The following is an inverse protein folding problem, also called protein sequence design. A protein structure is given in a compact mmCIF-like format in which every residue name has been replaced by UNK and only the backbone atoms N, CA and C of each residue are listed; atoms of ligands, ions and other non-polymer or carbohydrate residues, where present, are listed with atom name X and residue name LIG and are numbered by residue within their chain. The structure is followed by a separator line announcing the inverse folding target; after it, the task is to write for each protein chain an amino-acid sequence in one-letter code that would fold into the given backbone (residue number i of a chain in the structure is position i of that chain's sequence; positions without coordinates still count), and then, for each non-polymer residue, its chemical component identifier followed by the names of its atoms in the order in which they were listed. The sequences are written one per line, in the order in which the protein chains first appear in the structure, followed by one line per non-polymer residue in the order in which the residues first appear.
data_IF_472690384737
#
_entry.id   IF_472690384737
#
_cell.length_a   1.000
_cell.length_b   1.000
_cell.length_c   1.000
_cell.angle_alpha   90.00
_cell.angle_beta   90.00
_cell.angle_gamma   90.00
#
_symmetry.space_group_name_H-M   'P 1'
#
loop_
_entity.id
_entity.type
_entity.pdbx_description
1 polymer ?
#
# COMPACT_ATOMS: atom_id res chain seq x y z
N UNK A 1 -15.68 -21.65 -7.38
CA UNK A 1 -16.84 -20.18 -7.62
C UNK A 1 -16.62 -19.34 -6.67
N UNK A 2 -16.01 -18.42 -7.47
CA UNK A 2 -15.64 -17.06 -6.24
C UNK A 2 -16.37 -16.76 -4.98
N UNK A 3 -16.01 -16.33 -3.66
CA UNK A 3 -16.99 -16.23 -2.58
C UNK A 3 -15.96 -14.92 -2.99
N UNK A 4 -16.42 -13.78 -3.76
CA UNK A 4 -16.40 -12.18 -3.25
C UNK A 4 -17.43 -11.29 -2.39
N UNK A 5 -16.69 -11.54 -1.46
CA UNK A 5 -16.91 -10.58 -0.08
C UNK A 5 -16.41 -9.45 -0.28
N UNK A 6 -17.16 -8.72 -1.35
CA UNK A 6 -17.62 -6.87 -1.25
C UNK A 6 -18.10 -6.27 -0.19
N UNK A 7 -17.52 -5.86 1.14
CA UNK A 7 -18.43 -5.17 1.98
C UNK A 7 -18.63 -5.55 3.12
N UNK A 8 -17.78 -5.34 4.32
CA UNK A 8 -17.87 -5.38 5.47
C UNK A 8 -18.54 -4.02 5.80
N UNK A 9 -20.13 -4.22 5.38
CA UNK A 9 -20.97 -3.47 5.82
C UNK A 9 -20.90 -3.46 7.53
N UNK A 10 -19.94 -3.27 8.47
CA UNK A 10 -19.94 -2.89 9.93
C UNK A 10 -20.83 -1.37 10.28
N UNK A 11 -21.87 -1.30 10.42
CA UNK A 11 -22.60 -0.01 11.32
C UNK A 11 -21.58 0.26 12.39
N UNK A 12 -20.87 1.46 11.90
CA UNK A 12 -20.16 1.97 13.04
C UNK A 12 -20.38 2.73 13.51
N UNK A 13 -20.60 1.97 15.09
CA UNK A 13 -20.91 2.81 16.37
C UNK A 13 -19.64 3.85 16.86
N UNK A 14 -19.85 4.75 17.81
CA UNK A 14 -18.75 5.67 18.17
C UNK A 14 -17.25 4.69 19.02
N UNK A 15 -17.46 3.28 19.24
CA UNK A 15 -16.61 2.70 19.97
C UNK A 15 -15.64 1.88 19.14
N UNK A 16 -15.73 1.42 17.81
CA UNK A 16 -15.41 0.86 16.56
C UNK A 16 -15.68 -0.78 16.74
N UNK A 17 -15.08 -1.54 15.93
CA UNK A 17 -14.85 -3.09 15.26
C UNK A 17 -13.18 -3.47 15.57
N UNK A 18 -13.39 -4.66 16.08
CA UNK A 18 -11.73 -5.01 16.38
C UNK A 18 -12.34 -6.13 15.59
N UNK A 19 -11.49 -6.49 14.39
CA UNK A 19 -11.18 -8.00 13.86
C UNK A 19 -9.94 -8.89 14.86
N UNK A 20 -10.33 -9.89 15.47
CA UNK A 20 -9.58 -10.96 15.75
C UNK A 20 -9.54 -12.41 14.77
N UNK A 21 -8.56 -12.47 14.22
CA UNK A 21 -8.12 -14.06 13.30
C UNK A 21 -8.02 -15.33 13.93
N UNK A 22 -8.63 -16.03 14.09
CA UNK A 22 -8.66 -17.18 14.49
C UNK A 22 -8.71 -18.90 13.58
N UNK A 23 -8.31 -18.35 12.23
CA UNK A 23 -8.06 -19.55 11.14
C UNK A 23 -7.60 -18.63 9.96
N UNK A 24 -6.86 -19.76 9.00
CA UNK A 24 -6.53 -19.32 7.57
C UNK A 24 -8.15 -18.67 6.94
N UNK A 25 -9.10 -19.29 7.03
CA UNK A 25 -9.88 -18.71 6.51
C UNK A 25 -11.22 -17.92 7.55
N UNK A 26 -10.44 -17.53 8.87
CA UNK A 26 -11.70 -17.12 9.85
C UNK A 26 -11.50 -16.21 10.31
N UNK A 27 -12.05 -14.40 9.26
CA UNK A 27 -11.81 -13.24 10.54
C UNK A 27 -13.17 -13.59 11.92
N UNK A 28 -12.75 -13.21 12.91
CA UNK A 28 -13.77 -12.68 13.71
C UNK A 28 -13.96 -10.99 13.95
N UNK A 29 -14.94 -10.71 14.00
CA UNK A 29 -14.90 -9.62 14.36
C UNK A 29 -15.67 -9.36 15.87
N UNK A 30 -15.36 -8.39 16.34
CA UNK A 30 -15.53 -8.65 18.13
C UNK A 30 -16.03 -6.97 18.72
N UNK A 31 -17.06 -7.10 18.58
CA UNK A 31 -17.76 -5.78 18.65
C UNK A 31 -17.59 -5.08 20.24
N UNK A 32 -17.18 -4.00 20.38
CA UNK A 32 -16.39 -3.71 21.40
C UNK A 32 -17.33 -2.98 22.52
N UNK A 33 -18.78 -3.25 22.08
CA UNK A 33 -20.01 -2.98 22.94
C UNK A 33 -20.23 -3.86 23.84
N UNK A 34 -20.37 -5.09 23.03
CA UNK A 34 -21.33 -6.54 23.42
C UNK A 34 -20.35 -7.54 23.70
N UNK A 35 -19.12 -7.24 22.95
CA UNK A 35 -18.72 -8.57 22.95
C UNK A 35 -18.74 -9.70 22.08
N UNK A 36 -19.82 -9.38 21.15
CA UNK A 36 -20.39 -10.38 20.45
C UNK A 36 -19.39 -10.38 19.33
N UNK A 37 -19.47 -12.06 18.71
CA UNK A 37 -18.65 -12.12 17.40
C UNK A 37 -18.96 -13.05 16.59
N UNK A 38 -18.73 -12.22 15.31
CA UNK A 38 -19.30 -12.45 14.10
C UNK A 38 -18.25 -13.39 13.35
N UNK A 39 -18.60 -14.02 12.94
CA UNK A 39 -17.06 -15.16 12.17
C UNK A 39 -17.34 -14.85 10.53
N UNK A 40 -16.12 -14.40 9.65
CA UNK A 40 -16.41 -14.84 8.76
C UNK A 40 -15.48 -15.27 7.96
N UNK A 41 -15.32 -16.52 6.96
CA UNK A 41 -14.63 -18.13 6.35
C UNK A 41 -14.78 -17.61 5.18
N UNK A 42 -13.12 -18.00 4.59
CA UNK A 42 -12.72 -18.27 3.32
C UNK A 42 -12.55 -16.56 3.09
N UNK A 43 -11.62 -15.74 3.74
CA UNK A 43 -11.10 -14.39 3.33
C UNK A 43 -10.00 -13.86 2.28
N UNK A 44 -10.54 -14.03 0.69
CA UNK A 44 -9.18 -13.86 0.26
C UNK A 44 -8.98 -12.08 0.05
N UNK A 45 -10.10 -11.50 0.39
CA UNK A 45 -9.41 -9.85 0.18
C UNK A 45 -10.45 -9.32 1.38
N UNK A 46 -9.38 -8.47 1.98
CA UNK A 46 -10.09 -7.18 3.15
C UNK A 46 -9.98 -6.67 2.76
N UNK A 47 -11.50 -5.21 2.88
CA UNK A 47 -11.46 -4.12 2.56
C UNK A 47 -12.19 -3.14 3.78
N UNK A 48 -11.95 -1.96 3.95
CA UNK A 48 -12.17 -1.56 5.07
C UNK A 48 -12.61 0.13 5.05
N UNK A 49 -13.68 -0.04 5.05
CA UNK A 49 -14.81 1.02 4.59
C UNK A 49 -14.77 1.97 5.83
N UNK A 50 -13.52 3.11 6.60
CA UNK A 50 -14.01 4.43 7.50
C UNK A 50 -12.33 4.41 7.69
N UNK A 51 -12.49 6.14 8.01
CA UNK A 51 -11.43 6.46 7.74
C UNK A 51 -10.04 5.67 8.80
N UNK A 52 -8.81 6.21 8.57
CA UNK A 52 -7.76 5.63 9.86
C UNK A 52 -7.63 4.36 10.33
N UNK A 53 -7.43 3.28 9.53
CA UNK A 53 -7.20 1.60 9.86
C UNK A 53 -5.98 1.18 10.26
N UNK A 54 -6.17 0.59 11.44
CA UNK A 54 -4.59 -0.37 12.17
C UNK A 54 -5.16 -1.43 11.59
N UNK A 55 -4.41 -2.26 11.03
CA UNK A 55 -4.52 -3.72 10.73
C UNK A 55 -2.62 -4.12 11.05
N UNK A 56 -2.41 -3.76 12.30
CA UNK A 56 -1.14 -4.49 12.75
C UNK A 56 -1.21 -5.57 13.39
N UNK A 57 -0.75 -6.38 13.48
CA UNK A 57 -0.84 -7.80 13.42
C UNK A 57 0.55 -8.05 14.70
N UNK A 58 0.78 -7.70 15.98
CA UNK A 58 1.43 -7.72 17.05
C UNK A 58 0.91 -9.24 17.72
N UNK A 59 -0.31 -8.93 17.79
CA UNK A 59 -1.14 -10.24 18.66
C UNK A 59 -2.24 -11.47 18.05
N UNK A 60 -2.29 -11.28 16.51
CA UNK A 60 -2.60 -12.71 16.05
C UNK A 60 -1.57 -13.58 15.92
N UNK A 61 -1.71 -14.73 16.12
CA UNK A 61 -0.32 -15.95 16.17
C UNK A 61 0.51 -15.30 14.48
N UNK A 62 1.45 -15.62 14.97
CA UNK A 62 2.75 -15.08 13.99
C UNK A 62 2.80 -16.35 13.19
N UNK A 63 1.69 -17.59 12.99
CA UNK A 63 2.00 -18.52 12.58
C UNK A 63 0.66 -19.01 11.89
N UNK A 64 -0.17 -18.51 11.29
CA UNK A 64 -0.95 -18.53 10.26
C UNK A 64 -1.51 -17.21 9.78
N UNK A 65 -1.15 -15.88 10.00
CA UNK A 65 -1.36 -14.99 9.80
C UNK A 65 -0.15 -14.88 7.89
N UNK A 66 0.82 -15.27 8.32
CA UNK A 66 2.04 -14.82 7.51
C UNK A 66 1.84 -15.67 6.38
N UNK A 67 1.48 -16.41 6.23
CA UNK A 67 1.45 -17.30 4.70
C UNK A 67 -0.27 -17.51 3.72
N UNK A 68 1.09 -16.89 2.57
CA UNK A 68 -0.55 -16.39 1.56
C UNK A 68 -0.09 -15.56 0.76
N UNK A 69 -0.30 -15.28 -0.21
CA UNK A 69 0.01 -14.18 -1.54
C UNK A 69 -1.16 -13.44 -1.26
N UNK A 70 -1.79 -12.47 -0.43
CA UNK A 70 -2.45 -11.54 -0.07
C UNK A 70 -2.84 -10.15 -0.86
N UNK A 71 -3.70 -9.67 -1.05
CA UNK A 71 -4.31 -8.20 -1.67
C UNK A 71 -4.98 -7.55 -0.44
N UNK A 72 -4.18 -6.40 0.46
CA UNK A 72 -4.25 -5.45 1.17
C UNK A 72 -4.97 -3.73 0.73
N UNK A 73 -5.37 -3.67 0.89
CA UNK A 73 -6.31 -2.19 0.49
C UNK A 73 -6.93 -1.33 1.97
N UNK A 74 -5.89 -0.28 1.72
CA UNK A 74 -6.16 0.85 2.93
C UNK A 74 -7.71 1.84 2.46
N UNK A 75 -8.33 2.63 3.01
CA UNK A 75 -9.33 2.91 3.29
C UNK A 75 -8.84 4.84 3.00
N UNK A 76 -9.60 5.63 3.74
CA UNK A 76 -8.63 7.19 3.19
C UNK A 76 -8.47 7.50 4.89
N UNK A 77 -7.44 8.23 4.68
CA UNK A 77 -6.66 8.40 6.09
C UNK A 77 -5.39 7.77 6.46
N UNK A 78 -4.83 7.89 7.50
CA UNK A 78 -3.10 6.97 7.63
C UNK A 78 -3.41 5.73 7.90
N UNK A 79 -3.24 4.99 7.34
CA UNK A 79 -3.21 3.39 7.30
C UNK A 79 -2.38 2.85 7.64
N UNK A 80 -2.57 2.12 8.34
CA UNK A 80 -1.11 0.65 8.61
C UNK A 80 -1.14 -0.79 8.07
N UNK A 81 -0.70 -1.29 7.26
CA UNK A 81 -0.76 -2.21 6.34
C UNK A 81 0.72 -3.37 6.51
N UNK A 82 0.29 -4.61 7.13
CA UNK A 82 1.51 -5.52 7.36
C UNK A 82 0.96 -6.86 6.94
N UNK A 83 1.76 -7.07 5.37
CA UNK A 83 0.75 -8.12 5.03
C UNK A 83 1.38 -9.59 5.26
N UNK A 84 2.56 -9.56 5.74
CA UNK A 84 2.97 -10.83 6.08
C UNK A 84 4.23 -11.61 5.46
N UNK A 85 3.78 -12.90 5.13
CA UNK A 85 4.78 -13.69 4.40
C UNK A 85 4.30 -13.99 3.29
N UNK A 86 4.47 -14.31 1.65
CA UNK A 86 3.90 -14.15 0.28
C UNK A 86 4.63 -13.39 -0.33
N UNK A 87 3.84 -13.40 -1.57
CA UNK A 87 3.77 -12.35 -2.55
C UNK A 87 2.68 -11.65 -2.63
N UNK A 88 2.60 -10.31 -1.89
CA UNK A 88 1.89 -9.64 -1.32
C UNK A 88 1.10 -8.53 -1.98
N UNK A 89 -0.31 -7.47 -2.01
CA UNK A 89 -0.40 -6.83 -2.91
C UNK A 89 -1.18 -5.51 -2.17
N UNK A 90 -0.50 -4.61 -1.50
CA UNK A 90 -0.74 -3.57 -0.56
C UNK A 90 -1.10 -2.40 -1.46
N UNK A 91 -2.06 -1.88 -0.96
CA UNK A 91 -2.51 -0.06 -1.65
C UNK A 91 -2.92 0.67 -0.22
N UNK A 92 -2.03 1.94 0.10
CA UNK A 92 -2.37 2.33 1.20
C UNK A 92 -4.21 3.10 1.09
N UNK A 93 -4.43 3.46 -0.33
CA UNK A 93 -5.12 4.66 -0.22
C UNK A 93 -4.72 6.20 -0.34
N UNK A 94 -6.05 7.38 -0.32
CA UNK A 94 -5.70 8.72 -0.11
C UNK A 94 -5.11 8.62 1.94
N UNK A 95 -4.10 8.82 2.08
CA UNK A 95 -3.72 9.32 3.15
C UNK A 95 -2.09 9.53 3.29
N UNK A 96 -1.53 9.30 4.55
CA UNK A 96 -0.24 8.88 5.11
C UNK A 96 0.31 7.57 5.24
N UNK A 97 0.49 6.75 4.52
CA UNK A 97 0.40 5.13 5.09
C UNK A 97 1.77 4.37 5.65
N UNK A 98 1.62 3.51 6.45
CA UNK A 98 2.77 2.34 6.61
C UNK A 98 2.66 1.16 5.68
N UNK A 99 3.34 0.97 5.03
CA UNK A 99 2.86 -0.50 3.88
C UNK A 99 4.41 -1.64 4.66
N UNK A 100 3.70 -2.37 4.74
CA UNK A 100 4.96 -3.47 5.34
C UNK A 100 4.53 -4.52 4.59
N UNK A 101 5.62 -5.16 3.07
CA UNK A 101 5.05 -6.26 2.71
C UNK A 101 5.75 -8.03 3.24
N UNK A 102 6.93 -7.73 3.97
CA UNK A 102 7.18 -8.56 4.80
C UNK A 102 7.96 -9.40 3.62
N UNK A 103 8.08 -11.15 4.11
CA UNK A 103 8.97 -11.79 2.81
C UNK A 103 8.45 -12.20 1.90
N UNK A 104 9.04 -11.93 0.98
CA UNK A 104 8.41 -12.11 -0.47
C UNK A 104 8.27 -11.00 -2.00
N UNK A 105 7.70 -11.72 -2.85
CA UNK A 105 8.11 -10.59 -3.86
C UNK A 105 6.87 -9.77 -3.78
N UNK A 106 6.67 -8.22 -3.39
CA UNK A 106 5.47 -7.81 -3.07
C UNK A 106 5.45 -6.88 -4.12
N UNK A 107 3.56 -6.46 -4.10
CA UNK A 107 3.75 -5.75 -4.80
C UNK A 107 3.48 -3.79 -4.66
N UNK A 108 3.49 -2.68 -4.12
CA UNK A 108 3.02 -1.63 -3.22
C UNK A 108 2.17 -1.03 -4.69
N UNK A 109 1.20 -1.02 -4.68
CA UNK A 109 0.39 -0.56 -5.90
C UNK A 109 -0.22 0.91 -5.62
N UNK A 110 0.43 1.74 -6.24
CA UNK A 110 -0.13 3.20 -6.56
C UNK A 110 -1.25 3.83 -7.15
N UNK A 111 -2.26 3.65 -6.93
CA UNK A 111 -4.13 3.57 -7.69
C UNK A 111 -3.96 5.29 -8.47
N UNK A 112 -3.03 6.20 -7.52
CA UNK A 112 -3.79 7.61 -7.74
C UNK A 112 -2.26 8.60 -7.23
N UNK A 113 -1.61 9.86 -7.91
CA UNK A 113 -0.83 10.49 -7.33
C UNK A 113 -1.14 11.37 -6.57
N UNK A 114 -2.80 11.79 -5.93
CA UNK A 114 -2.86 12.36 -4.88
C UNK A 114 -3.44 11.79 -3.46
N UNK A 115 -2.97 10.26 -3.89
CA UNK A 115 -2.88 9.28 -2.61
C UNK A 115 -1.74 9.46 -1.54
N UNK A 116 -0.64 9.91 -2.41
CA UNK A 116 0.66 10.07 -1.49
C UNK A 116 0.71 11.19 -2.18
N UNK A 117 0.65 12.36 -1.10
CA UNK A 117 1.58 13.75 -0.88
C UNK A 117 3.12 13.83 -1.55
N UNK A 118 3.29 15.24 -1.32
CA UNK A 118 4.62 16.01 -1.62
C UNK A 118 5.36 16.52 -1.05
N UNK A 119 4.90 16.07 0.56
CA UNK A 119 5.51 16.57 1.72
C UNK A 119 5.72 15.54 2.55
N UNK A 120 6.70 15.17 3.41
CA UNK A 120 7.18 14.64 4.54
C UNK A 120 5.44 14.28 5.31
N UNK A 121 4.74 15.15 5.83
CA UNK A 121 3.51 14.81 6.47
C UNK A 121 2.55 13.59 6.04
N UNK A 122 2.58 13.89 4.50
CA UNK A 122 1.38 13.48 3.48
C UNK A 122 2.64 12.02 2.79
N UNK A 123 3.37 11.70 2.53
CA UNK A 123 4.34 10.45 2.14
C UNK A 123 3.86 9.36 2.70
N UNK A 124 3.56 8.74 2.10
CA UNK A 124 3.05 6.91 1.97
C UNK A 124 5.12 6.33 2.41
N UNK A 125 4.78 5.60 3.05
CA UNK A 125 6.13 5.01 3.79
C UNK A 125 6.34 3.29 3.60
N UNK A 126 6.99 2.78 2.48
CA UNK A 126 7.58 1.50 2.42
C UNK A 126 8.34 1.08 3.50
N UNK A 127 7.97 0.36 4.14
CA UNK A 127 8.76 0.08 5.75
C UNK A 127 10.31 -0.64 5.36
N UNK A 128 9.69 -1.75 4.23
CA UNK A 128 11.01 -3.05 4.32
C UNK A 128 11.18 -3.43 2.77
N UNK A 129 10.54 -2.33 1.60
CA UNK A 129 10.86 -2.65 0.29
C UNK A 129 12.27 -3.43 0.34
N UNK A 130 12.68 -4.15 -0.55
CA UNK A 130 13.42 -5.41 -0.94
C UNK A 130 13.51 -5.53 -2.30
N UNK A 131 14.21 -5.17 -3.48
CA UNK A 131 14.45 -5.21 -4.51
C UNK A 131 14.92 -7.05 -4.80
N UNK A 132 15.72 -7.21 -4.03
CA UNK A 132 16.25 -8.87 -3.81
C UNK A 132 15.67 -10.08 -3.13
N UNK A 133 14.44 -9.71 -3.14
CA UNK A 133 13.38 -10.54 -2.71
C UNK A 133 12.24 -10.67 -3.94
N UNK A 134 12.24 -9.39 -4.28
CA UNK A 134 11.46 -9.47 -5.73
C UNK A 134 10.41 -8.30 -5.65
N UNK A 135 10.56 -7.24 -4.96
CA UNK A 135 9.43 -6.20 -4.36
C UNK A 135 9.10 -5.50 -5.77
N UNK A 136 8.28 -4.89 -6.16
CA UNK A 136 7.94 -3.61 -6.87
C UNK A 136 7.01 -2.45 -6.30
N UNK A 137 7.28 -1.39 -6.67
CA UNK A 137 6.09 -0.57 -6.94
C UNK A 137 5.56 -0.27 -8.06
N UNK A 138 4.44 -0.65 -7.70
CA UNK A 138 3.81 -0.41 -9.29
C UNK A 138 3.19 1.02 -9.58
N UNK A 139 3.56 1.46 -10.54
CA UNK A 139 3.15 2.77 -10.94
C UNK A 139 2.51 2.53 -12.53
N UNK A 140 2.07 1.88 -12.67
CA UNK A 140 1.35 1.20 -14.07
C UNK A 140 0.04 2.04 -14.24
N UNK A 141 -0.81 2.09 -13.20
CA UNK A 141 -1.93 2.61 -13.41
C UNK A 141 -2.06 4.21 -13.55
N UNK A 142 -1.02 5.01 -13.02
CA UNK A 142 -0.57 6.47 -13.34
C UNK A 142 -0.32 6.61 -14.95
N UNK A 143 -1.17 7.65 -15.12
CA UNK A 143 -0.82 8.42 -16.22
C UNK A 143 0.70 9.20 -15.90
N UNK A 144 1.95 9.19 -16.80
CA UNK A 144 2.90 9.87 -16.53
C UNK A 144 2.53 11.11 -17.28
N UNK A 145 1.98 11.53 -17.98
CA UNK A 145 2.16 12.50 -18.82
C UNK A 145 0.26 13.08 -18.92
N UNK A 146 0.32 14.19 -18.17
CA UNK A 146 -1.32 14.47 -17.87
C UNK A 146 -1.54 14.88 -18.88
N UNK A 147 -0.80 16.05 -19.93
CA UNK A 147 -0.75 16.94 -20.98
C UNK A 147 -1.00 16.25 -22.59
N UNK A 148 -0.86 14.63 -22.38
CA UNK A 148 -1.21 13.57 -23.59
C UNK A 148 -2.14 12.62 -23.63
N UNK A 149 -3.15 12.87 -24.04
CA UNK A 149 -4.01 11.78 -23.95
C UNK A 149 -3.72 10.14 -23.96
N UNK A 150 -4.16 9.30 -22.77
CA UNK A 150 -3.98 7.97 -22.70
C UNK A 150 -3.27 7.76 -21.17
N UNK A 151 -2.48 6.76 -21.41
CA UNK A 151 -2.17 6.23 -19.97
C UNK A 151 -0.47 6.41 -20.41
N UNK A 152 0.27 7.18 -20.34
CA UNK A 152 2.21 6.82 -20.14
C UNK A 152 2.62 6.58 -19.21
N UNK A 153 3.40 5.55 -19.46
CA UNK A 153 4.47 5.28 -18.95
C UNK A 153 5.66 6.30 -17.83
N UNK A 154 6.02 5.76 -16.91
CA UNK A 154 7.37 6.71 -16.60
C UNK A 154 8.31 6.41 -16.48
N UNK A 155 9.31 6.94 -16.79
CA UNK A 155 11.19 6.95 -17.22
C UNK A 155 11.46 7.36 -16.07
N UNK A 156 12.77 6.00 -15.43
CA UNK A 156 12.85 6.11 -13.84
C UNK A 156 14.84 6.58 -14.76
N UNK A 157 14.85 8.34 -14.07
CA UNK A 157 16.28 8.74 -14.35
C UNK A 157 17.20 8.51 -13.22
N UNK A 158 17.44 7.92 -12.17
CA UNK A 158 17.82 7.23 -10.58
C UNK A 158 18.15 9.03 -10.22
N UNK A 159 19.03 9.01 -9.78
CA UNK A 159 18.57 10.86 -8.90
C UNK A 159 19.25 12.02 -9.36
N UNK A 160 18.98 12.10 -10.68
CA UNK A 160 19.19 13.35 -11.38
C UNK A 160 17.64 14.22 -11.23
N UNK A 161 17.66 15.64 -11.22
CA UNK A 161 17.13 16.50 -11.51
C UNK A 161 15.85 16.18 -12.62
N UNK A 162 14.59 16.51 -12.20
CA UNK A 162 13.34 16.80 -13.41
C UNK A 162 13.86 17.40 -14.33
N UNK A 163 13.32 17.02 -15.68
CA UNK A 163 14.19 17.22 -17.05
C UNK A 163 12.70 17.80 -18.00
N UNK A 164 11.71 16.83 -18.03
CA UNK A 164 10.45 16.23 -18.80
C UNK A 164 9.26 15.61 -17.68
N UNK A 165 8.02 15.99 -18.35
CA UNK A 165 6.67 14.96 -17.71
C UNK A 165 7.34 13.31 -17.77
N UNK A 166 7.11 12.80 -16.97
CA UNK A 166 6.62 11.25 -16.98
C UNK A 166 8.15 10.66 -16.21
N UNK A 167 9.03 11.23 -15.51
CA UNK A 167 9.86 11.42 -14.69
C UNK A 167 10.02 10.44 -13.05
N UNK A 168 10.56 9.51 -12.99
CA UNK A 168 10.70 9.50 -11.53
C UNK A 168 12.13 9.68 -11.02
N UNK A 169 12.31 9.78 -9.84
CA UNK A 169 13.94 9.78 -9.44
C UNK A 169 13.66 9.37 -7.50
N UNK A 170 15.41 8.98 -7.37
CA UNK A 170 15.08 8.19 -6.47
C UNK A 170 16.35 9.02 -5.64
N UNK A 171 16.13 9.83 -4.96
CA UNK A 171 17.44 10.37 -3.51
C UNK A 171 17.71 9.38 -2.82
N UNK A 172 18.87 8.82 -2.82
CA UNK A 172 19.23 7.70 -1.87
C UNK A 172 20.49 8.48 -0.59
N UNK A 173 20.12 9.90 -0.56
CA UNK A 173 20.70 10.60 1.19
C UNK A 173 19.13 10.67 2.04
N UNK A 174 18.16 10.31 1.28
CA UNK A 174 16.83 10.70 1.86
C UNK A 174 16.00 9.17 1.76
N UNK A 175 16.31 8.57 1.20
CA UNK A 175 15.74 7.53 0.72
C UNK A 175 14.28 7.47 0.46
N UNK A 176 13.72 8.35 -0.90
CA UNK A 176 12.64 8.98 -1.36
C UNK A 176 12.74 9.20 -2.79
N UNK A 177 11.35 8.15 -3.05
CA UNK A 177 11.20 8.18 -4.43
C UNK A 177 10.77 9.18 -4.51
N UNK A 178 10.61 9.85 -5.76
CA UNK A 178 9.42 11.18 -6.32
C UNK A 178 9.58 10.97 -7.46
N UNK A 179 8.03 10.90 -8.13
CA UNK A 179 7.34 11.06 -9.72
C UNK A 179 7.22 12.41 -10.21
N UNK A 180 7.11 12.81 -11.27
CA UNK A 180 6.38 14.29 -11.99
C UNK A 180 6.06 13.61 -13.30
N UNK A 181 4.63 13.94 -13.13
CA UNK A 181 3.57 13.48 -14.03
C UNK A 181 3.21 14.92 -15.13
N UNK A 182 4.05 15.95 -14.51
CA UNK A 182 3.93 17.30 -15.64
C UNK A 182 5.53 17.82 -15.93
N UNK A 183 5.30 19.02 -16.68
CA UNK A 183 6.92 19.84 -17.41
C UNK A 183 7.26 20.85 -16.40
N UNK A 184 6.95 21.29 -14.97
CA UNK A 184 6.76 22.12 -14.34
C UNK A 184 8.49 22.05 -13.44
N UNK A 185 8.85 20.85 -13.32
CA UNK A 185 10.06 20.51 -12.67
C UNK A 185 10.56 19.74 -11.04
N UNK A 186 8.89 19.65 -10.64
CA UNK A 186 8.78 19.60 -9.27
C UNK A 186 8.14 18.13 -9.48
N UNK A 187 8.25 17.42 -7.83
CA UNK A 187 7.80 16.16 -7.72
C UNK A 187 5.78 16.43 -7.70
N UNK A 188 5.04 15.24 -7.94
CA UNK A 188 3.80 16.02 -7.75
C UNK A 188 3.33 14.44 -6.91
N UNK A 189 4.24 13.65 -6.52
CA UNK A 189 4.13 12.62 -5.48
C UNK A 189 5.60 12.22 -5.04
N UNK A 190 4.98 11.70 -3.69
CA UNK A 190 6.71 11.05 -3.05
C UNK A 190 6.34 10.22 -2.08
N UNK A 191 7.35 9.03 -1.60
CA UNK A 191 7.22 7.41 -1.58
C UNK A 191 8.41 7.95 -0.80
N UNK A 192 8.35 7.20 0.23
CA UNK A 192 9.24 7.27 1.81
C UNK A 192 9.62 5.47 1.36
N UNK A 193 11.10 5.03 1.05
CA UNK A 193 11.47 3.94 1.06
C UNK A 193 12.37 3.16 2.35
N UNK A 194 12.03 2.98 3.38
CA UNK A 194 12.83 3.21 4.83
C UNK A 194 13.85 2.01 4.23
N UNK A 195 15.08 1.95 4.77
CA UNK A 195 16.49 1.51 4.10
C UNK A 195 16.99 1.27 2.97
N UNK A 196 16.49 1.75 1.60
CA UNK A 196 16.89 1.79 0.24
C UNK A 196 17.90 2.47 -0.08
N UNK A 197 18.77 1.90 -0.13
CA UNK A 197 20.27 2.34 -0.32
C UNK A 197 20.67 2.44 -1.81
N UNK A 198 19.83 2.11 -3.11
CA UNK A 198 19.82 2.32 -4.01
C UNK A 198 18.35 1.81 -5.22
N UNK A 199 18.04 1.88 -6.44
CA UNK A 199 16.89 1.58 -6.86
C UNK A 199 17.28 1.54 -8.24
N UNK A 200 16.56 0.87 -9.03
CA UNK A 200 16.95 0.47 -10.41
C UNK A 200 15.47 -0.07 -11.33
N UNK A 201 15.38 0.27 -12.07
CA UNK A 201 13.95 0.26 -13.54
C UNK A 201 13.16 -0.85 -12.95
N UNK A 202 14.14 -2.18 -12.43
CA UNK A 202 13.50 -3.49 -12.01
C UNK A 202 12.53 -3.48 -10.99
N UNK A 203 12.68 -2.50 -10.18
CA UNK A 203 11.64 -2.04 -8.70
C UNK A 203 10.60 -2.08 -9.39
N UNK A 204 10.61 -1.17 -10.70
CA UNK A 204 9.23 -0.66 -11.02
C UNK A 204 7.99 -1.87 -11.44
N UNK A 205 6.72 -1.39 -11.54
CA UNK A 205 6.16 -1.97 -12.99
C UNK A 205 5.44 0.07 -13.07
N UNK A 206 5.44 -0.16 -14.79
CA UNK A 206 5.16 1.14 -15.10
C UNK A 206 4.83 0.42 -16.64
#
# INVERSE_FOLDING_TARGET
TDYDISVIKGTKDANGIRAQLIDIDIIQLINNRDGSIDKLVGIENVTFTGAGTTLSVPTLLATYVYQGDDALTGSSGNDTLDAGTGNDTLSGGPGKDMLTGGPGADRFDVNAVAETGTTVAAWDVIADFNAGQGDKIDLSTLDANVAVAGNQAFSFINGNAFSTAGQLRFDAATHVLYGSNDSDGAAEFAIQLNGVAGMTVAGFVL
#
